data_IF_289344707812
#
_entry.id   IF_289344707812
#
_cell.length_a   1.000
_cell.length_b   1.000
_cell.length_c   1.000
_cell.angle_alpha   90.00
_cell.angle_beta   90.00
_cell.angle_gamma   90.00
#
_symmetry.space_group_name_H-M   'P 1'
#
loop_
_entity.id
_entity.type
_entity.pdbx_description
1 polymer ?
#
# COMPACT_ATOMS: atom_id res chain seq x y z
N UNK A 1 21.00 13.09 -2.35
CA UNK A 1 20.27 12.71 -1.20
C UNK A 1 19.63 11.61 -1.15
N UNK A 2 20.19 10.89 -0.14
CA UNK A 2 19.33 9.54 0.05
C UNK A 2 17.77 10.50 0.81
N UNK A 3 16.98 10.09 0.18
CA UNK A 3 15.60 10.49 0.98
C UNK A 3 14.83 9.17 1.86
N UNK A 4 15.42 9.06 3.35
CA UNK A 4 15.26 7.98 4.11
C UNK A 4 13.42 8.20 3.80
N UNK A 5 13.01 7.42 3.03
CA UNK A 5 11.38 7.02 3.19
C UNK A 5 11.20 5.81 3.37
N UNK A 6 10.40 5.33 3.85
CA UNK A 6 9.61 3.96 4.02
C UNK A 6 8.31 3.64 3.49
N UNK A 7 7.96 2.29 3.13
CA UNK A 7 6.54 2.35 2.90
C UNK A 7 5.57 1.78 3.94
N UNK A 8 4.49 1.66 4.32
CA UNK A 8 4.32 1.10 5.60
C UNK A 8 2.46 0.67 5.59
N UNK A 9 2.08 -0.41 6.02
CA UNK A 9 0.92 -0.65 5.31
C UNK A 9 -0.19 0.08 6.90
N UNK A 10 -0.81 0.65 6.40
CA UNK A 10 -1.38 1.13 7.29
C UNK A 10 -2.83 0.49 7.66
N UNK A 11 -3.79 -0.03 6.78
CA UNK A 11 -4.98 -0.52 6.47
C UNK A 11 -4.71 -1.73 5.83
N UNK A 12 -5.46 -2.75 6.05
CA UNK A 12 -5.67 -3.94 5.39
C UNK A 12 -6.67 -4.72 5.65
N UNK A 13 -7.92 -4.86 4.71
CA UNK A 13 -9.14 -5.42 5.16
C UNK A 13 -9.62 -5.97 3.96
N UNK A 14 -10.76 -6.22 4.14
CA UNK A 14 -11.79 -6.89 3.43
C UNK A 14 -13.45 -6.13 3.07
N UNK A 15 -13.64 -6.33 2.51
CA UNK A 15 -15.15 -5.78 2.09
C UNK A 15 -15.92 -6.38 0.58
N UNK A 16 -16.93 -7.33 1.55
CA UNK A 16 -17.30 -7.43 0.32
C UNK A 16 -16.27 -8.93 -0.29
N UNK A 17 -16.85 -8.43 -1.57
CA UNK A 17 -15.83 -9.61 -2.72
C UNK A 17 -14.62 -8.81 -2.84
N UNK A 18 -13.54 -7.64 -1.64
CA UNK A 18 -12.74 -7.29 -2.13
C UNK A 18 -11.87 -6.90 -1.49
N UNK A 19 -11.06 -6.99 -1.68
CA UNK A 19 -9.49 -6.61 -0.48
C UNK A 19 -8.94 -4.75 -0.50
N UNK A 20 -9.00 -4.22 0.46
CA UNK A 20 -8.55 -3.04 0.39
C UNK A 20 -7.07 -2.86 1.41
N UNK A 21 -6.59 -2.60 0.43
CA UNK A 21 -5.20 -2.26 1.33
C UNK A 21 -4.59 -0.79 1.47
N UNK A 22 -4.31 0.09 2.57
CA UNK A 22 -3.85 1.04 2.47
C UNK A 22 -2.09 0.93 2.80
N UNK A 23 -1.86 1.87 1.63
CA UNK A 23 0.13 1.59 2.26
C UNK A 23 0.15 3.35 2.23
N UNK A 24 1.15 3.71 2.92
CA UNK A 24 1.77 5.20 3.22
C UNK A 24 2.92 5.00 3.20
N UNK A 25 3.44 5.93 1.67
CA UNK A 25 5.38 6.64 2.00
C UNK A 25 5.17 7.48 2.98
N UNK A 26 6.09 7.67 4.74
CA UNK A 26 6.53 7.99 5.73
C UNK A 26 7.92 8.50 5.42
N UNK A 27 8.36 9.86 6.21
CA UNK A 27 10.07 9.88 6.58
C UNK A 27 9.87 8.91 7.71
N UNK A 28 11.01 8.17 7.25
CA UNK A 28 11.99 7.64 8.40
C UNK A 28 12.24 8.00 9.71
N UNK A 29 11.62 7.42 10.98
CA UNK A 29 12.08 7.78 12.37
C UNK A 29 11.38 8.83 12.69
N UNK A 30 10.62 9.45 11.73
CA UNK A 30 9.44 10.50 12.49
C UNK A 30 8.03 9.57 12.52
N UNK A 31 7.05 9.95 14.01
CA UNK A 31 5.75 9.17 13.79
C UNK A 31 5.08 9.95 13.33
N UNK A 32 4.86 11.55 13.22
CA UNK A 32 4.42 12.09 11.97
C UNK A 32 5.01 12.55 10.88
N UNK A 33 4.94 12.07 10.06
CA UNK A 33 5.86 11.98 8.90
C UNK A 33 5.56 11.16 7.76
N UNK A 34 3.80 11.12 7.41
CA UNK A 34 2.82 10.37 6.87
C UNK A 34 3.06 11.84 5.25
N UNK A 35 3.63 11.27 4.02
CA UNK A 35 3.87 12.16 2.92
C UNK A 35 2.82 12.03 2.09
N UNK A 36 2.78 10.42 2.03
CA UNK A 36 1.36 9.83 0.62
C UNK A 36 0.82 8.92 1.09
N UNK A 37 -0.52 8.77 1.04
CA UNK A 37 -1.50 8.04 1.32
C UNK A 37 -2.10 6.95 0.06
N UNK A 38 -1.85 6.27 -0.24
CA UNK A 38 -2.40 5.37 -0.98
C UNK A 38 -2.93 4.25 -1.20
N UNK A 39 -4.57 3.86 -0.95
CA UNK A 39 -5.57 3.30 -0.98
C UNK A 39 -5.52 2.40 -2.45
N UNK A 40 -5.17 1.11 -2.20
CA UNK A 40 -5.71 0.27 -3.24
C UNK A 40 -6.86 -1.11 -3.05
N UNK A 41 -8.00 -1.15 -3.66
CA UNK A 41 -8.83 -1.91 -3.73
C UNK A 41 -8.97 -2.72 -4.53
N UNK A 42 -8.85 -4.46 -4.43
CA UNK A 42 -8.87 -5.40 -5.49
C UNK A 42 -9.80 -6.48 -5.60
N UNK A 43 -10.92 -5.75 -6.48
CA UNK A 43 -12.21 -7.18 -6.82
C UNK A 43 -11.24 -8.73 -6.71
N UNK A 44 -12.34 -9.36 -5.78
CA UNK A 44 -12.05 -10.75 -5.84
C UNK A 44 -12.39 -11.68 -6.70
N UNK A 45 -11.86 -12.18 -7.82
CA UNK A 45 -11.96 -13.22 -8.69
C UNK A 45 -11.99 -14.69 -7.90
N UNK A 46 -13.09 -15.50 -8.23
CA UNK A 46 -12.69 -16.92 -8.00
C UNK A 46 -11.74 -17.89 -8.59
N UNK A 47 -11.23 -18.57 -7.37
CA UNK A 47 -10.45 -19.05 -8.24
C UNK A 47 -8.60 -18.94 -6.87
N UNK A 48 -8.36 -18.04 -6.00
CA UNK A 48 -7.88 -17.44 -5.57
C UNK A 48 -8.01 -17.35 -3.88
N UNK A 49 -6.91 -17.83 -2.88
CA UNK A 49 -7.01 -17.42 -1.83
C UNK A 49 -7.31 -15.71 -0.88
N UNK A 50 -7.76 -15.30 -0.21
CA UNK A 50 -7.50 -14.31 0.27
C UNK A 50 -6.45 -13.64 0.38
N UNK A 51 -4.98 -14.62 1.10
CA UNK A 51 -4.10 -14.28 1.34
C UNK A 51 -3.25 -13.68 -0.18
N UNK A 52 -3.90 -13.96 -1.25
CA UNK A 52 -2.83 -13.54 -2.73
C UNK A 52 -3.49 -12.04 -2.47
N UNK A 53 -4.77 -11.87 -2.57
CA UNK A 53 -5.44 -10.93 -2.68
C UNK A 53 -4.98 -9.83 -2.05
N UNK A 54 -4.65 -10.15 -0.55
CA UNK A 54 -3.77 -9.26 0.57
C UNK A 54 -3.00 -8.61 -0.19
N UNK A 55 -1.77 -9.40 -0.98
CA UNK A 55 -0.46 -9.60 -0.93
C UNK A 55 -0.58 -8.90 -2.24
N UNK A 56 -1.78 -8.99 -3.11
CA UNK A 56 -1.52 -8.40 -4.28
C UNK A 56 -1.87 -6.85 -4.21
N UNK A 57 -2.95 -6.54 -3.64
CA UNK A 57 -3.14 -5.04 -3.03
C UNK A 57 -2.10 -4.62 -2.33
N UNK A 58 -1.25 -4.78 -1.14
CA UNK A 58 -0.57 -4.26 -0.71
C UNK A 58 0.87 -3.82 -1.94
N UNK A 59 1.03 -5.15 -2.97
CA UNK A 59 2.36 -4.90 -3.59
C UNK A 59 1.94 -3.82 -4.60
N UNK A 60 0.54 -3.89 -5.36
CA UNK A 60 -0.16 -2.97 -6.70
C UNK A 60 0.91 -1.19 -5.69
N UNK A 61 -0.15 -1.39 -4.24
CA UNK A 61 -0.23 -0.17 -3.81
C UNK A 61 1.03 0.26 -3.44
N UNK A 62 2.46 -0.54 -3.16
CA UNK A 62 3.61 -0.07 -2.76
C UNK A 62 3.77 0.52 -4.12
N UNK A 63 4.12 -0.51 -4.70
CA UNK A 63 4.64 -0.25 -6.64
C UNK A 63 4.05 1.25 -6.78
N UNK A 64 2.69 1.39 -6.83
CA UNK A 64 2.34 3.10 -7.53
C UNK A 64 3.35 4.14 -6.40
N UNK A 65 3.03 4.04 -5.19
CA UNK A 65 3.63 4.87 -4.35
C UNK A 65 5.18 5.01 -4.61
N UNK A 66 5.86 3.64 -4.99
CA UNK A 66 7.17 3.84 -5.48
C UNK A 66 7.53 4.60 -6.45
N UNK A 67 6.67 4.38 -7.32
CA UNK A 67 6.74 5.00 -9.13
C UNK A 67 6.69 6.42 -8.76
N UNK A 68 5.69 6.80 -7.81
CA UNK A 68 5.23 8.42 -7.42
C UNK A 68 6.79 8.94 -7.05
N UNK A 69 7.06 8.03 -5.54
CA UNK A 69 7.79 8.95 -4.83
C UNK A 69 9.54 9.07 -5.55
N UNK A 70 9.48 8.20 -6.70
CA UNK A 70 10.57 9.03 -7.71
C UNK A 70 10.77 9.60 -8.63
N UNK A 71 9.60 10.43 -8.39
CA UNK A 71 9.53 11.19 -9.14
C UNK A 71 9.57 12.56 -8.16
N UNK A 72 9.64 12.61 -7.22
CA UNK A 72 9.16 13.53 -5.91
C UNK A 72 11.70 13.85 -5.52
#
# INVERSE_FOLDING_TARGET
MSTDYEFAVTSLGTEGESVNATVTLRQRGFVFGEILTLNCRIEKVDGESLSYYEKEAITKATRALKDIASQL
#
